data_IF_101074325364
#
_entry.id   IF_101074325364
#
_cell.length_a   1.000
_cell.length_b   1.000
_cell.length_c   1.000
_cell.angle_alpha   90.00
_cell.angle_beta   90.00
_cell.angle_gamma   90.00
#
_symmetry.space_group_name_H-M   'P 1'
#
loop_
_entity.id
_entity.type
_entity.pdbx_description
1 polymer ?
#
# COMPACT_ATOMS: atom_id res chain seq x y z
N UNK A 1 -20.40 -12.88 -13.57
CA UNK A 1 -19.95 -12.30 -12.14
C UNK A 1 -19.48 -13.66 -11.58
N UNK A 2 -17.91 -14.01 -11.84
CA UNK A 2 -17.52 -15.32 -11.57
C UNK A 2 -17.18 -15.34 -9.85
N UNK A 3 -17.47 -16.38 -9.03
CA UNK A 3 -17.22 -16.13 -7.54
C UNK A 3 -15.64 -16.27 -7.63
N UNK A 4 -15.01 -15.61 -6.59
CA UNK A 4 -13.62 -15.77 -6.24
C UNK A 4 -13.48 -16.91 -5.08
N UNK A 5 -13.51 -18.03 -5.95
CA UNK A 5 -13.36 -19.36 -4.61
C UNK A 5 -12.03 -20.04 -4.41
N UNK A 6 -11.19 -18.78 -5.22
CA UNK A 6 -9.76 -19.44 -5.02
C UNK A 6 -8.96 -18.97 -4.31
N UNK A 7 -8.53 -19.14 -3.49
CA UNK A 7 -7.47 -18.84 -2.38
C UNK A 7 -5.70 -18.58 -3.71
N UNK A 8 -5.30 -17.57 -3.28
CA UNK A 8 -4.21 -16.89 -3.44
C UNK A 8 -3.24 -18.13 -3.60
N UNK A 9 -2.16 -18.46 -4.73
CA UNK A 9 -0.97 -19.00 -4.65
C UNK A 9 -0.79 -19.15 -3.44
N UNK A 10 0.37 -20.37 -2.46
CA UNK A 10 1.08 -20.18 -1.27
C UNK A 10 0.43 -19.54 -0.15
N UNK A 11 -1.29 -19.33 -0.18
CA UNK A 11 -2.11 -18.82 0.69
C UNK A 11 -1.85 -19.48 2.23
N UNK A 12 -2.34 -20.74 2.47
CA UNK A 12 -1.86 -21.44 3.87
C UNK A 12 -0.53 -21.76 4.19
N UNK A 13 0.84 -21.51 3.34
CA UNK A 13 1.89 -21.57 3.64
C UNK A 13 2.77 -20.16 4.50
N UNK A 14 2.12 -18.47 3.55
CA UNK A 14 2.07 -17.71 4.01
C UNK A 14 1.14 -17.79 5.35
N UNK A 15 0.03 -18.39 5.15
CA UNK A 15 -0.48 -18.07 7.11
C UNK A 15 0.15 -18.74 8.23
N UNK A 16 1.09 -19.90 7.85
CA UNK A 16 1.36 -20.72 8.85
C UNK A 16 2.85 -20.07 9.20
N UNK A 17 3.26 -19.44 8.33
CA UNK A 17 4.98 -18.59 8.70
C UNK A 17 4.55 -17.50 9.15
N UNK A 18 3.42 -16.72 8.80
CA UNK A 18 2.68 -15.41 10.05
C UNK A 18 2.07 -16.25 11.32
N UNK A 19 1.66 -17.01 11.49
CA UNK A 19 1.51 -17.64 13.02
C UNK A 19 2.18 -18.28 13.42
N UNK A 20 3.62 -19.03 12.90
CA UNK A 20 5.19 -18.78 13.68
C UNK A 20 5.55 -17.74 14.21
N UNK A 21 5.64 -16.69 12.81
CA UNK A 21 6.29 -15.61 13.49
C UNK A 21 5.71 -14.75 14.57
N UNK A 22 3.81 -14.76 14.81
CA UNK A 22 3.88 -14.15 15.59
C UNK A 22 3.97 -14.90 17.02
N UNK A 23 3.89 -16.10 16.89
CA UNK A 23 4.19 -17.33 18.25
C UNK A 23 5.14 -16.76 18.87
N UNK A 24 6.77 -16.77 17.99
CA UNK A 24 8.16 -16.17 18.56
C UNK A 24 8.09 -15.16 18.54
N UNK A 25 7.39 -13.59 18.97
CA UNK A 25 7.39 -12.80 18.91
C UNK A 25 6.95 -12.63 20.36
N UNK A 26 5.90 -13.25 20.43
CA UNK A 26 4.68 -13.53 21.90
C UNK A 26 5.89 -14.39 22.97
N UNK A 27 6.63 -15.65 22.11
CA UNK A 27 7.67 -15.53 23.06
C UNK A 27 8.81 -14.73 23.89
N UNK A 28 8.52 -14.15 22.65
CA UNK A 28 10.12 -13.51 23.34
C UNK A 28 9.70 -11.88 23.64
N UNK A 29 8.46 -11.72 24.00
CA UNK A 29 7.64 -10.95 24.36
C UNK A 29 7.72 -9.63 23.79
N UNK A 30 7.90 -9.78 22.65
CA UNK A 30 7.79 -8.60 21.13
C UNK A 30 7.03 -8.34 21.20
N UNK A 31 6.21 -6.62 21.48
CA UNK A 31 5.03 -6.30 21.08
C UNK A 31 4.32 -5.95 19.54
N UNK A 32 3.55 -6.65 19.13
CA UNK A 32 2.90 -6.51 17.43
C UNK A 32 2.01 -5.43 17.49
N UNK A 33 2.56 -4.55 16.31
CA UNK A 33 1.63 -3.76 15.54
C UNK A 33 0.13 -4.08 14.99
N UNK A 34 -1.19 -4.43 15.54
CA UNK A 34 -2.08 -4.57 15.28
C UNK A 34 -1.83 -4.87 13.44
N UNK A 35 -2.20 -3.11 13.40
CA UNK A 35 -2.20 -2.26 12.21
C UNK A 35 -1.00 -2.35 11.06
N UNK A 36 -0.21 -3.38 11.77
CA UNK A 36 1.42 -3.01 10.80
C UNK A 36 1.58 -4.79 10.32
N UNK A 37 0.35 -5.30 11.27
CA UNK A 37 0.61 -6.75 10.40
C UNK A 37 -0.65 -6.84 9.34
N UNK A 38 -0.17 -7.40 8.52
CA UNK A 38 -1.43 -7.57 7.76
C UNK A 38 -1.09 -9.24 7.28
N UNK A 39 -2.10 -10.03 7.10
CA UNK A 39 -2.05 -12.15 6.91
C UNK A 39 -1.61 -12.25 5.56
N UNK A 40 -1.70 -13.03 4.73
CA UNK A 40 -1.50 -13.07 3.58
C UNK A 40 -2.76 -12.58 2.66
N UNK A 41 -2.16 -11.34 1.41
CA UNK A 41 -2.99 -10.97 1.14
C UNK A 41 -2.21 -10.99 -0.88
N UNK A 42 -3.27 -10.68 -1.55
CA UNK A 42 -2.58 -10.07 -2.81
C UNK A 42 -2.68 -8.49 -3.75
N UNK A 43 -2.94 -8.08 -2.51
CA UNK A 43 -2.94 -5.92 -2.40
C UNK A 43 -2.44 -6.00 -1.13
N UNK A 44 -1.41 -5.36 -0.74
CA UNK A 44 -0.90 -4.31 -0.12
C UNK A 44 0.00 -2.78 -0.19
N UNK A 45 -0.49 -2.38 0.85
CA UNK A 45 0.53 -1.23 0.89
C UNK A 45 2.13 -1.47 1.39
N UNK A 46 2.98 -1.08 0.36
CA UNK A 46 4.43 -1.48 1.16
C UNK A 46 5.35 -0.15 0.52
N UNK A 47 6.12 0.61 1.43
CA UNK A 47 6.92 1.93 1.37
C UNK A 47 5.93 3.19 0.90
N UNK A 48 4.83 2.90 1.07
CA UNK A 48 3.86 3.94 0.35
C UNK A 48 3.56 3.74 -1.01
N UNK A 49 3.48 2.53 -1.89
CA UNK A 49 2.65 2.36 -3.19
C UNK A 49 1.72 1.16 -2.69
N UNK A 50 1.38 0.73 -3.50
CA UNK A 50 0.21 -0.77 -3.36
C UNK A 50 0.86 -1.50 -4.56
N UNK A 51 0.78 -2.60 -3.70
CA UNK A 51 1.49 -3.97 -4.22
C UNK A 51 0.49 -4.76 -4.87
N UNK A 52 0.19 -5.01 -6.29
CA UNK A 52 -1.14 -5.97 -6.08
C UNK A 52 -0.34 -7.01 -7.45
N UNK A 53 -0.54 -8.13 -7.13
CA UNK A 53 -0.28 -9.36 -7.69
C UNK A 53 -1.09 -9.96 -8.26
N UNK A 54 -2.53 -9.84 -8.17
CA UNK A 54 -3.39 -10.19 -9.30
C UNK A 54 -3.62 -9.36 -10.60
N UNK A 55 -2.91 -8.10 -10.39
CA UNK A 55 -2.87 -7.15 -11.36
C UNK A 55 -1.09 -7.19 -12.10
N UNK A 56 -0.45 -7.56 -11.56
CA UNK A 56 1.32 -7.72 -11.46
C UNK A 56 1.76 -6.21 -11.48
N UNK A 57 1.17 -5.45 -10.78
CA UNK A 57 1.03 -3.43 -11.27
C UNK A 57 1.69 -3.60 -9.47
N UNK A 58 2.35 -2.47 -9.80
CA UNK A 58 2.34 -1.57 -8.50
C UNK A 58 1.72 -0.15 -8.77
N UNK A 59 1.05 0.30 -8.06
CA UNK A 59 0.44 1.91 -8.10
C UNK A 59 0.22 2.91 -6.70
N UNK A 60 -0.09 4.19 -6.98
CA UNK A 60 -0.19 5.10 -5.59
C UNK A 60 -1.30 4.51 -5.11
N UNK A 61 -1.33 4.40 -3.87
CA UNK A 61 -2.82 4.97 -3.25
C UNK A 61 -3.81 5.90 -3.66
N UNK A 62 -4.85 5.98 -3.53
CA UNK A 62 -5.82 6.95 -3.79
C UNK A 62 -6.02 8.01 -3.32
N UNK A 63 -5.55 8.00 -1.94
CA UNK A 63 -4.98 9.61 -0.78
C UNK A 63 -3.69 10.06 -1.53
N UNK A 64 -3.21 9.55 -1.80
CA UNK A 64 -1.70 10.52 -2.85
C UNK A 64 -1.85 10.73 -4.03
N UNK A 65 -2.76 9.77 -4.81
CA UNK A 65 -3.26 10.32 -6.06
C UNK A 65 -4.30 11.91 -5.80
N UNK A 66 -5.05 11.57 -4.78
CA UNK A 66 -5.91 12.92 -4.65
C UNK A 66 -5.16 14.16 -4.31
N UNK A 67 -4.21 13.93 -3.11
CA UNK A 67 -3.38 15.07 -2.99
C UNK A 67 -2.23 15.62 -4.35
N UNK A 68 -1.54 14.72 -5.32
CA UNK A 68 -1.34 15.59 -6.40
C UNK A 68 -2.11 16.24 -7.43
N UNK A 69 -3.81 15.24 -7.42
CA UNK A 69 -4.77 16.08 -7.81
C UNK A 69 -5.30 17.35 -7.49
N UNK A 70 -4.81 17.64 -6.19
CA UNK A 70 -5.35 18.56 -5.66
C UNK A 70 -4.38 19.87 -5.72
N UNK A 71 -2.91 19.47 -6.08
CA UNK A 71 -2.24 20.31 -6.19
C UNK A 71 -2.01 21.13 -7.46
N UNK A 72 -2.18 20.06 -8.38
CA UNK A 72 -2.28 20.64 -10.12
C UNK A 72 -3.91 21.41 -10.02
N UNK A 73 -4.78 21.52 -9.49
CA UNK A 73 -5.59 22.04 -9.77
C UNK A 73 -5.69 23.44 -9.13
N UNK A 74 -4.79 23.48 -7.84
CA UNK A 74 -4.45 24.95 -7.73
C UNK A 74 -3.74 25.47 -8.26
N UNK A 75 -2.20 24.73 -8.71
CA UNK A 75 -1.17 25.90 -9.47
C UNK A 75 -2.38 25.94 -10.88
N UNK A 76 -2.53 25.41 -11.63
CA UNK A 76 -3.70 25.65 -12.80
C UNK A 76 -4.30 27.16 -12.69
N UNK A 77 -4.94 27.16 -11.83
CA UNK A 77 -5.75 28.11 -11.52
C UNK A 77 -4.86 29.66 -11.59
N UNK A 78 -3.02 29.66 -10.97
CA UNK A 78 -2.37 30.84 -11.11
C UNK A 78 -2.42 31.58 -12.54
N UNK A 79 -2.32 32.69 -12.72
CA UNK A 79 -1.63 33.21 -13.50
C UNK A 79 -0.43 33.33 -14.08
N UNK A 80 0.35 33.82 -12.85
CA UNK A 80 2.21 33.34 -12.74
C UNK A 80 2.62 32.28 -11.50
N UNK A 81 3.73 32.18 -11.64
CA UNK A 81 3.89 31.32 -10.69
C UNK A 81 5.55 31.29 -10.49
N UNK A 82 6.64 31.26 -9.17
CA UNK A 82 7.73 31.18 -9.50
C UNK A 82 8.54 30.18 -10.16
N UNK A 83 9.96 29.94 -10.66
CA UNK A 83 10.58 28.90 -10.76
C UNK A 83 10.76 27.87 -9.93
N UNK A 84 10.91 27.91 -8.20
CA UNK A 84 10.82 27.23 -7.26
C UNK A 84 9.18 26.71 -7.35
N UNK A 85 8.54 27.09 -7.59
CA UNK A 85 6.83 27.03 -6.98
C UNK A 85 6.82 25.56 -8.56
N UNK A 86 7.51 26.08 -9.75
CA UNK A 86 7.38 25.09 -10.31
C UNK A 86 8.05 23.74 -10.61
N UNK A 87 8.72 23.66 -9.90
CA UNK A 87 9.94 22.96 -9.33
C UNK A 87 9.31 21.62 -8.76
N UNK A 88 8.13 22.52 -8.00
CA UNK A 88 8.03 21.94 -6.47
C UNK A 88 6.41 20.69 -7.36
N UNK A 89 6.55 20.49 -7.94
CA UNK A 89 5.40 19.69 -9.30
C UNK A 89 6.21 18.49 -9.77
N UNK A 90 7.57 18.61 -9.83
CA UNK A 90 8.10 17.16 -10.20
C UNK A 90 9.23 16.99 -9.14
#
# INVERSE_FOLDING_TARGET
MEPPSQLPPHYSTCQQSLTAMMLTFKNLNIPLAPGKTQGPATVLEFMGIILDSVRMEARLPDDKIERLRAVFNTFQKRRSCTLKELQSLI
#
